data_IF_931881359541
#
_entry.id   IF_931881359541
#
_cell.length_a   1.000
_cell.length_b   1.000
_cell.length_c   1.000
_cell.angle_alpha   90.00
_cell.angle_beta   90.00
_cell.angle_gamma   90.00
#
_symmetry.space_group_name_H-M   'P 1'
#
loop_
_entity.id
_entity.type
_entity.pdbx_description
1 polymer ?
#
# COMPACT_ATOMS: atom_id res chain seq x y z
N UNK A 1 9.33 4.97 -5.50
CA UNK A 1 9.18 5.08 -4.41
C UNK A 1 9.63 4.44 -3.05
N UNK A 2 9.48 3.44 -2.83
CA UNK A 2 9.55 2.54 -2.16
C UNK A 2 11.06 3.13 -1.67
N UNK A 3 11.64 2.37 -2.86
CA UNK A 3 13.30 2.08 -3.25
C UNK A 3 13.94 3.51 -2.25
N UNK A 4 13.25 4.73 -2.74
CA UNK A 4 13.72 6.16 -1.96
C UNK A 4 13.82 6.10 -0.68
N UNK A 5 12.12 5.52 -0.26
CA UNK A 5 12.23 6.02 1.13
C UNK A 5 13.09 5.04 2.54
N UNK A 6 13.46 3.63 1.59
CA UNK A 6 13.95 2.30 2.30
C UNK A 6 16.00 3.38 2.73
N UNK A 7 16.17 3.99 1.40
CA UNK A 7 17.92 4.06 0.93
C UNK A 7 17.58 5.43 1.69
N UNK A 8 17.08 6.43 2.54
CA UNK A 8 16.90 7.84 2.83
C UNK A 8 17.31 7.13 4.10
N UNK A 9 15.99 6.22 5.11
CA UNK A 9 15.71 6.09 6.40
C UNK A 9 16.52 4.81 6.72
N UNK A 10 17.23 3.73 5.67
CA UNK A 10 17.59 2.40 6.46
C UNK A 10 18.92 2.45 5.59
N UNK A 11 19.50 1.09 6.55
CA UNK A 11 20.82 0.85 6.31
C UNK A 11 20.78 -0.80 6.04
N UNK A 12 21.96 -0.87 4.81
CA UNK A 12 21.57 -2.26 4.79
C UNK A 12 21.24 -3.15 5.97
N UNK A 13 20.62 -4.82 6.04
CA UNK A 13 20.51 -5.36 6.99
C UNK A 13 19.52 -4.77 7.98
N UNK A 14 19.10 -3.77 7.86
CA UNK A 14 18.37 -3.32 8.67
C UNK A 14 16.55 -4.04 8.47
N UNK A 15 16.19 -4.58 10.08
CA UNK A 15 14.82 -5.22 9.65
C UNK A 15 13.79 -3.84 9.06
N UNK A 16 12.43 -4.17 8.26
CA UNK A 16 11.45 -4.38 7.59
C UNK A 16 10.32 -5.57 8.36
N UNK A 17 9.31 -4.76 8.63
CA UNK A 17 8.32 -5.60 8.55
C UNK A 17 6.95 -5.12 7.45
N UNK A 18 6.51 -6.01 6.68
CA UNK A 18 5.97 -5.89 5.73
C UNK A 18 4.60 -6.89 5.91
N UNK A 19 3.63 -6.40 4.67
CA UNK A 19 2.52 -8.19 4.26
C UNK A 19 3.53 -9.10 3.49
N UNK A 20 3.72 -10.32 4.35
CA UNK A 20 3.18 -11.26 3.12
C UNK A 20 2.93 -11.37 1.62
N UNK A 21 3.53 -11.32 0.75
CA UNK A 21 3.54 -11.40 -0.40
C UNK A 21 2.37 -12.95 -0.98
N UNK A 22 2.12 -14.06 -0.29
CA UNK A 22 1.29 -14.86 -0.68
C UNK A 22 -0.01 -14.02 0.15
N UNK A 23 -0.25 -13.32 0.86
CA UNK A 23 -1.39 -12.70 1.44
C UNK A 23 -1.64 -11.31 0.94
N UNK A 24 -0.46 -10.94 0.13
CA UNK A 24 -1.65 -10.02 -0.96
C UNK A 24 -0.51 -8.46 -0.54
N UNK A 25 1.01 -8.73 0.12
CA UNK A 25 1.45 -7.94 -0.01
C UNK A 25 2.68 -7.75 -1.34
N UNK A 26 2.94 -6.70 -1.35
CA UNK A 26 3.69 -6.20 -2.42
C UNK A 26 5.50 -7.12 -2.34
N UNK A 27 5.69 -7.37 -3.90
CA UNK A 27 6.85 -7.09 -4.31
C UNK A 27 8.15 -6.44 -3.11
N UNK A 28 8.06 -5.39 -3.35
CA UNK A 28 9.16 -4.00 -2.49
C UNK A 28 8.71 -4.18 -1.47
N UNK A 29 7.81 -5.07 -0.58
CA UNK A 29 7.68 -4.75 0.56
C UNK A 29 8.29 -6.38 1.43
N UNK A 30 9.69 -6.32 0.97
CA UNK A 30 10.60 -7.89 1.68
C UNK A 30 10.60 -8.73 0.95
N UNK A 31 9.79 -9.19 -0.42
CA UNK A 31 9.75 -10.25 -1.19
C UNK A 31 11.44 -10.66 -1.11
N UNK A 32 11.90 -11.86 -0.88
CA UNK A 32 13.26 -12.48 -1.58
C UNK A 32 13.82 -12.10 -2.75
N UNK A 33 12.69 -11.65 -3.90
CA UNK A 33 13.12 -11.65 -5.30
C UNK A 33 12.87 -10.55 -5.31
N UNK A 34 12.66 -9.46 -4.52
CA UNK A 34 12.97 -7.92 -4.82
C UNK A 34 14.07 -7.65 -4.22
N UNK A 35 14.39 -5.92 -4.65
CA UNK A 35 15.86 -5.42 -3.89
C UNK A 35 15.28 -5.08 -2.76
N UNK A 36 14.34 -5.35 -2.14
CA UNK A 36 13.90 -5.24 -0.26
C UNK A 36 14.48 -5.93 0.02
N UNK A 37 13.88 -7.47 -0.15
CA UNK A 37 14.45 -8.12 0.32
C UNK A 37 15.77 -9.40 0.09
N UNK A 38 16.18 -8.50 -0.74
CA UNK A 38 18.31 -8.62 -0.80
C UNK A 38 18.70 -8.05 0.03
N UNK A 39 18.70 -6.71 0.72
CA UNK A 39 19.25 -5.70 1.02
C UNK A 39 18.52 -5.80 2.81
N UNK A 40 17.56 -5.63 2.50
CA UNK A 40 17.06 -5.89 3.98
C UNK A 40 16.55 -6.97 4.49
N UNK A 41 16.62 -6.99 5.90
CA UNK A 41 15.90 -8.44 6.85
C UNK A 41 14.50 -8.15 7.03
N UNK A 42 13.73 -9.03 5.90
CA UNK A 42 12.44 -8.28 6.31
C UNK A 42 11.51 -9.95 6.66
N UNK A 43 10.69 -9.41 8.03
CA UNK A 43 9.82 -10.24 8.48
C UNK A 43 8.34 -9.93 8.21
N UNK A 44 7.87 -10.82 8.39
CA UNK A 44 6.35 -10.59 7.28
C UNK A 44 5.17 -10.77 8.26
N UNK A 45 3.84 -10.33 8.22
CA UNK A 45 2.49 -10.42 9.00
C UNK A 45 1.93 -10.60 7.67
N UNK A 46 0.44 -11.16 8.15
CA UNK A 46 -0.55 -12.10 7.06
C UNK A 46 -1.60 -11.31 7.31
N UNK A 47 -2.49 -12.24 6.78
CA UNK A 47 -3.90 -12.27 7.15
C UNK A 47 -4.52 -13.25 7.68
N UNK A 48 -5.62 -13.47 9.16
CA UNK A 48 -5.96 -14.84 9.75
C UNK A 48 -6.68 -15.66 8.84
N UNK A 49 -6.20 -17.09 8.84
CA UNK A 49 -6.74 -18.17 8.06
C UNK A 49 -8.07 -18.33 7.56
N UNK A 50 -8.61 -18.02 8.97
CA UNK A 50 -10.26 -18.13 8.84
C UNK A 50 -10.68 -16.80 8.19
N UNK A 51 -10.89 -15.63 9.09
CA UNK A 51 -11.61 -14.27 8.41
C UNK A 51 -10.74 -13.88 6.83
N UNK A 52 -9.69 -13.87 6.53
CA UNK A 52 -8.71 -13.00 5.18
C UNK A 52 -8.51 -12.07 5.98
N UNK A 53 -8.56 -11.25 7.08
CA UNK A 53 -8.47 -9.89 7.32
C UNK A 53 -6.83 -9.85 8.29
N UNK A 54 -6.07 -8.30 8.34
CA UNK A 54 -5.54 -8.57 9.24
C UNK A 54 -5.47 -8.67 10.62
N UNK A 55 -4.78 -9.28 11.31
CA UNK A 55 -4.56 -9.53 13.24
C UNK A 55 -3.62 -8.37 13.22
N UNK A 56 -4.39 -7.18 13.78
CA UNK A 56 -3.28 -6.12 14.20
C UNK A 56 -2.34 -6.71 15.35
N UNK A 57 -2.99 -7.65 16.22
CA UNK A 57 -2.31 -8.26 17.54
C UNK A 57 -1.25 -8.97 16.81
N UNK A 58 -1.71 -9.82 15.86
CA UNK A 58 -0.32 -10.80 15.34
C UNK A 58 0.68 -9.69 14.88
N UNK A 59 0.41 -8.53 14.35
CA UNK A 59 1.18 -7.32 13.56
C UNK A 59 2.31 -6.85 14.43
N UNK A 60 1.47 -6.48 15.87
CA UNK A 60 1.89 -5.68 17.38
C UNK A 60 2.83 -6.81 17.58
N UNK A 61 2.58 -7.95 18.01
CA UNK A 61 3.46 -9.47 18.03
C UNK A 61 4.80 -9.21 17.88
N UNK A 62 4.68 -9.96 16.26
CA UNK A 62 6.00 -9.71 15.33
C UNK A 62 6.46 -8.52 15.33
N UNK A 63 6.12 -6.98 15.64
CA UNK A 63 6.63 -5.96 15.65
C UNK A 63 7.94 -6.03 16.79
N UNK A 64 6.99 -6.32 18.09
CA UNK A 64 7.84 -6.44 18.88
C UNK A 64 8.87 -7.14 19.14
N UNK A 65 8.84 -8.60 18.72
CA UNK A 65 9.69 -9.75 18.66
C UNK A 65 10.90 -9.35 18.12
N UNK A 66 10.63 -8.51 16.59
CA UNK A 66 11.82 -8.67 15.69
C UNK A 66 12.40 -6.90 15.67
N UNK A 67 11.28 -6.66 16.62
CA UNK A 67 11.66 -4.64 16.74
C UNK A 67 12.20 -3.97 14.98
N UNK A 68 11.62 -3.94 14.23
CA UNK A 68 11.64 -3.60 13.16
C UNK A 68 12.11 -2.03 13.27
N UNK A 69 12.98 -1.49 12.05
CA UNK A 69 12.90 -0.14 11.74
C UNK A 69 12.37 0.52 11.13
N UNK A 70 11.39 -0.14 10.24
CA UNK A 70 10.31 0.41 9.60
C UNK A 70 9.10 -0.77 9.35
N UNK A 71 7.67 -0.44 9.83
CA UNK A 71 6.62 -1.10 9.41
C UNK A 71 6.33 -0.88 8.01
N UNK A 72 5.53 -1.32 7.03
CA UNK A 72 5.39 -0.74 6.09
C UNK A 72 4.04 -1.60 5.91
N UNK A 73 3.05 -0.81 5.71
CA UNK A 73 1.61 -0.96 5.40
C UNK A 73 1.19 -0.73 3.82
N UNK A 74 0.30 -1.31 3.45
CA UNK A 74 -0.21 -1.26 2.18
C UNK A 74 -0.47 -2.34 1.85
N UNK A 75 -1.11 -3.14 0.57
CA UNK A 75 -1.26 -4.48 -0.07
C UNK A 75 -1.23 -4.24 -1.56
N UNK A 76 -0.95 -4.95 -2.37
CA UNK A 76 -1.41 -5.50 -3.83
C UNK A 76 -2.77 -6.11 -3.80
N UNK A 77 -2.81 -6.74 -3.20
CA UNK A 77 -4.58 -7.51 -3.04
C UNK A 77 -4.57 -7.69 -1.65
N UNK A 78 -5.34 -7.13 -1.20
CA UNK A 78 -6.10 -6.50 -0.28
C UNK A 78 -7.20 -5.67 -0.35
N UNK A 79 -8.65 -6.16 0.18
CA UNK A 79 -9.89 -5.68 0.05
C UNK A 79 -10.39 -5.21 1.17
N UNK A 80 -10.28 -4.89 1.89
CA UNK A 80 -10.46 -4.39 3.34
C UNK A 80 -9.70 -2.85 3.44
N UNK A 81 -10.25 -2.32 4.23
CA UNK A 81 -9.98 -0.98 5.09
C UNK A 81 -8.48 -1.38 5.81
N UNK A 82 -7.76 -0.46 5.64
CA UNK A 82 -6.81 -0.64 6.44
C UNK A 82 -6.58 0.69 7.52
N UNK A 83 -6.57 -0.09 9.00
CA UNK A 83 -6.34 0.42 10.27
C UNK A 83 -4.93 1.23 10.18
N UNK A 84 -4.85 2.29 9.50
CA UNK A 84 -3.56 2.96 10.11
C UNK A 84 -3.18 4.01 10.83
N UNK A 85 -4.29 4.18 11.69
CA UNK A 85 -4.57 4.50 12.89
C UNK A 85 -3.26 3.31 14.11
N UNK A 86 -3.69 2.09 13.97
CA UNK A 86 -3.19 1.08 14.57
C UNK A 86 -2.11 0.86 14.19
N UNK A 87 -1.73 0.43 12.92
CA UNK A 87 -0.33 0.86 12.57
C UNK A 87 0.55 1.43 12.93
N UNK A 88 0.37 3.52 12.97
CA UNK A 88 0.93 4.13 13.99
C UNK A 88 0.90 3.72 15.35
N UNK A 89 -0.09 3.31 16.31
CA UNK A 89 0.36 2.86 17.22
C UNK A 89 1.20 1.80 17.96
N UNK A 90 1.05 0.61 16.91
CA UNK A 90 2.39 -0.25 16.42
C UNK A 90 3.90 0.46 16.62
N UNK A 91 3.97 1.47 15.08
CA UNK A 91 4.90 1.53 15.46
C UNK A 91 5.60 2.58 16.66
N UNK A 92 4.88 3.47 17.14
CA UNK A 92 5.79 4.27 18.13
C UNK A 92 6.10 3.40 19.20
N UNK A 93 5.23 2.63 19.30
CA UNK A 93 5.42 1.57 20.53
C UNK A 93 6.72 0.62 20.81
N UNK A 94 7.35 0.43 19.21
CA UNK A 94 8.39 -0.14 19.39
C UNK A 94 9.88 1.00 18.50
N UNK A 95 9.23 2.43 18.53
CA UNK A 95 10.02 3.68 17.82
C UNK A 95 10.41 3.24 16.35
N UNK A 96 9.95 2.66 15.53
CA UNK A 96 10.04 2.22 14.53
C UNK A 96 9.38 3.13 13.36
N UNK A 97 9.81 3.44 11.86
CA UNK A 97 8.86 4.71 11.34
C UNK A 97 7.77 3.66 10.45
N UNK A 98 6.43 4.51 10.25
CA UNK A 98 5.40 3.88 9.44
C UNK A 98 5.43 4.46 7.89
N UNK A 99 5.70 3.51 7.87
CA UNK A 99 5.76 4.00 5.63
C UNK A 99 4.28 3.25 5.19
N UNK A 100 3.25 3.74 4.39
CA UNK A 100 2.10 3.45 4.12
C UNK A 100 1.87 3.58 2.21
N UNK A 101 2.38 2.34 2.16
CA UNK A 101 1.92 2.00 0.34
C UNK A 101 0.60 2.04 -0.03
N UNK A 102 0.24 3.44 -0.52
CA UNK A 102 -0.93 3.64 -0.91
C UNK A 102 -1.24 3.21 -2.29
N UNK A 103 -0.37 2.62 -3.04
CA UNK A 103 -0.46 2.72 -4.66
C UNK A 103 -1.66 2.08 -5.12
N UNK A 104 -2.62 1.24 -4.49
CA UNK A 104 -3.71 0.29 -5.39
C UNK A 104 -4.76 1.53 -4.89
N UNK A 105 -5.20 2.23 -3.55
CA UNK A 105 -6.51 2.80 -3.20
C UNK A 105 -5.69 4.18 -3.31
N UNK A 106 -4.64 4.85 -3.40
CA UNK A 106 -4.70 6.18 -3.70
C UNK A 106 -5.53 7.26 -4.58
N UNK A 107 -6.29 6.88 -5.86
CA UNK A 107 -7.64 7.60 -6.05
C UNK A 107 -8.66 7.34 -5.20
N UNK A 108 -9.34 6.10 -4.52
CA UNK A 108 -10.13 6.25 -3.43
C UNK A 108 -9.52 7.36 -2.45
N UNK A 109 -8.50 7.09 -1.88
CA UNK A 109 -8.15 8.37 -0.77
C UNK A 109 -8.04 9.59 -0.94
N UNK A 110 -8.04 9.72 -2.51
CA UNK A 110 -7.73 11.51 -3.41
C UNK A 110 -9.40 11.52 -3.22
N UNK A 111 -10.10 11.04 -3.37
CA UNK A 111 -11.41 10.94 -3.29
C UNK A 111 -12.59 11.33 -1.92
N UNK A 112 -11.62 10.93 -1.03
CA UNK A 112 -12.32 10.66 -0.18
C UNK A 112 -12.98 9.31 0.52
N UNK A 113 -12.67 8.39 -0.61
CA UNK A 113 -13.76 6.87 -0.60
C UNK A 113 -13.24 6.22 -0.05
N UNK A 114 -11.96 6.33 0.71
CA UNK A 114 -10.83 4.99 1.78
C UNK A 114 -10.28 6.02 2.37
N UNK A 115 -9.85 5.86 3.72
CA UNK A 115 -9.23 6.83 5.19
C UNK A 115 -8.27 6.92 4.39
N UNK A 116 -7.53 8.47 4.93
CA UNK A 116 -6.20 8.84 4.24
C UNK A 116 -4.81 8.26 5.79
N UNK A 117 -4.03 7.88 4.62
CA UNK A 117 -2.80 7.31 5.62
C UNK A 117 -1.84 8.60 5.88
N UNK A 118 -2.22 9.52 5.29
CA UNK A 118 -1.03 11.20 5.56
C UNK A 118 -1.56 11.19 7.13
N UNK A 119 -2.20 11.47 7.68
CA UNK A 119 -1.90 11.95 9.39
C UNK A 119 -1.53 10.95 9.90
N UNK A 120 -1.22 9.55 10.06
CA UNK A 120 -0.40 8.23 10.70
C UNK A 120 0.60 8.30 10.34
N UNK A 121 0.68 8.35 8.67
CA UNK A 121 2.20 7.93 8.35
C UNK A 121 3.64 8.70 8.47
N UNK A 122 4.86 8.73 8.63
CA UNK A 122 5.95 9.31 8.57
C UNK A 122 6.02 9.33 6.76
N UNK A 123 5.79 8.20 6.11
CA UNK A 123 6.55 8.39 4.73
C UNK A 123 4.97 7.80 4.05
N UNK A 124 4.43 8.26 2.52
CA UNK A 124 3.38 8.00 2.04
C UNK A 124 3.81 7.59 1.01
N UNK A 125 3.48 6.13 0.13
CA UNK A 125 4.19 6.07 -1.53
C UNK A 125 3.35 5.46 -2.36
N UNK A 126 3.03 6.09 -3.19
CA UNK A 126 2.05 5.90 -4.52
C UNK A 126 2.67 5.54 -5.89
N UNK A 127 2.23 4.80 -6.91
CA UNK A 127 2.34 5.07 -7.96
C UNK A 127 1.26 5.79 -8.43
N UNK A 128 1.67 6.75 -9.87
CA UNK A 128 0.40 7.23 -10.18
C UNK A 128 -0.87 6.73 -11.43
N UNK A 129 -0.19 5.49 -11.88
CA UNK A 129 -1.02 5.02 -12.75
C UNK A 129 -2.38 3.69 -12.76
N UNK A 130 -2.46 3.60 -11.31
CA UNK A 130 -3.07 2.87 -10.68
C UNK A 130 -5.05 3.13 -10.53
N UNK A 131 -5.37 3.72 -9.34
CA UNK A 131 -6.83 4.16 -9.56
C UNK A 131 -6.52 5.65 -9.27
N UNK A 132 -5.58 6.11 -8.99
CA UNK A 132 -5.58 7.50 -9.09
C UNK A 132 -5.40 8.35 -10.97
N UNK A 133 -5.27 7.10 -12.16
CA UNK A 133 -5.54 7.41 -13.56
C UNK A 133 -4.42 8.34 -13.87
N UNK A 134 -3.26 8.19 -13.45
CA UNK A 134 -2.30 8.79 -14.25
C UNK A 134 -0.91 8.11 -14.81
N UNK A 135 -0.23 9.35 -15.20
CA UNK A 135 1.07 8.57 -16.29
C UNK A 135 1.36 7.49 -15.20
N UNK A 136 2.86 6.41 -15.96
CA UNK A 136 3.40 5.75 -15.21
C UNK A 136 4.76 6.38 -14.50
N UNK A 137 4.66 6.39 -13.12
CA UNK A 137 5.45 6.98 -12.11
C UNK A 137 5.20 6.95 -10.52
N UNK A 138 5.90 6.98 -9.88
CA UNK A 138 5.56 7.16 -8.46
C UNK A 138 5.54 8.69 -7.82
N UNK A 139 5.15 8.20 -6.58
CA UNK A 139 5.10 9.41 -5.70
C UNK A 139 5.33 9.42 -4.46
N UNK A 140 6.27 10.11 -3.55
CA UNK A 140 6.74 10.08 -1.89
C UNK A 140 5.71 11.43 -1.59
N UNK A 141 5.11 10.88 -0.18
CA UNK A 141 4.49 12.27 0.64
C UNK A 141 5.45 11.79 1.59
N UNK A 142 5.68 12.65 2.65
CA UNK A 142 6.90 12.45 3.58
C UNK A 142 6.42 13.74 4.81
N UNK A 143 6.60 13.54 6.15
CA UNK A 143 6.84 14.63 6.74
C UNK A 143 7.79 15.76 6.48
N UNK A 144 7.67 16.73 6.98
CA UNK A 144 8.76 18.07 6.55
C UNK A 144 10.07 17.66 6.94
N UNK A 145 10.42 17.18 8.21
CA UNK A 145 11.44 17.06 8.88
C UNK A 145 12.75 15.82 8.15
N UNK A 146 11.89 14.91 7.15
CA UNK A 146 12.38 13.92 6.38
C UNK A 146 12.77 14.44 4.56
N UNK A 147 12.00 15.51 4.20
CA UNK A 147 11.59 16.24 3.03
C UNK A 147 13.16 16.15 2.28
N UNK A 148 14.14 16.64 3.04
CA UNK A 148 16.27 16.73 2.73
C UNK A 148 16.74 15.61 1.92
N UNK A 149 16.35 14.20 2.90
CA UNK A 149 17.00 13.17 2.43
C UNK A 149 16.39 12.50 1.85
N UNK A 150 14.90 12.82 1.48
CA UNK A 150 14.57 11.74 0.54
C UNK A 150 14.66 12.56 -0.85
N UNK A 151 14.42 13.69 -1.08
CA UNK A 151 15.08 14.10 -2.06
C UNK A 151 16.59 14.80 -2.74
N UNK A 152 17.49 14.11 -1.67
CA UNK A 152 19.17 13.76 -1.96
C UNK A 152 18.71 12.83 -2.34
N UNK A 153 18.14 11.37 -1.71
CA UNK A 153 18.48 10.50 -2.28
C UNK A 153 17.99 9.72 -3.57
N UNK A 154 16.23 10.74 -4.00
CA UNK A 154 15.86 10.84 -5.34
C UNK A 154 16.84 11.14 -6.29
N UNK A 155 17.22 12.22 -6.11
CA UNK A 155 18.19 13.36 -6.85
C UNK A 155 19.44 13.45 -6.22
N UNK A 156 20.80 13.44 -6.81
CA UNK A 156 21.36 12.18 -7.64
C UNK A 156 21.51 10.88 -6.82
N UNK A 157 20.97 10.87 -5.48
CA UNK A 157 21.62 9.40 -5.60
C UNK A 157 20.71 8.20 -6.17
N UNK A 158 19.59 7.94 -6.78
CA UNK A 158 19.52 6.61 -7.01
C UNK A 158 18.68 7.13 -8.50
N UNK A 159 18.46 8.91 -8.79
CA UNK A 159 17.59 9.19 -10.22
C UNK A 159 18.80 10.12 -10.86
N UNK A 160 18.62 10.37 -12.04
CA UNK A 160 19.40 11.68 -12.74
C UNK A 160 18.03 12.60 -13.09
N UNK A 161 18.09 13.25 -14.46
CA UNK A 161 17.42 14.08 -15.27
C UNK A 161 16.16 13.17 -15.02
N UNK A 162 14.92 14.26 -14.99
CA UNK A 162 13.49 13.73 -14.45
C UNK A 162 12.76 14.00 -16.16
N UNK A 163 11.72 12.86 -15.76
CA UNK A 163 10.80 12.99 -17.23
C UNK A 163 9.97 13.77 -17.50
N UNK A 164 10.57 15.20 -17.92
CA UNK A 164 9.32 16.46 -17.55
C UNK A 164 7.98 15.95 -18.29
N UNK A 165 7.94 15.52 -19.53
CA UNK A 165 6.18 15.10 -19.84
C UNK A 165 5.49 14.33 -18.65
N UNK A 166 6.70 13.28 -18.20
CA UNK A 166 5.66 12.45 -16.84
C UNK A 166 5.33 13.55 -15.85
N UNK A 167 6.25 14.39 -15.21
CA UNK A 167 5.74 15.17 -14.46
C UNK A 167 4.41 16.17 -15.13
N UNK A 168 4.61 16.43 -16.15
CA UNK A 168 3.18 17.58 -16.96
C UNK A 168 1.60 16.61 -16.89
N UNK A 169 2.36 15.63 -17.07
CA UNK A 169 0.85 14.55 -17.08
C UNK A 169 0.50 14.34 -15.73
N UNK A 170 1.60 14.03 -14.62
CA UNK A 170 1.00 13.92 -13.62
C UNK A 170 0.37 15.23 -12.99
N UNK A 171 0.70 16.13 -13.13
CA UNK A 171 -0.05 17.76 -12.96
C UNK A 171 -1.54 18.16 -13.50
N UNK A 172 -1.64 17.24 -14.98
CA UNK A 172 -3.13 17.11 -14.84
C UNK A 172 -3.68 16.05 -14.33
N UNK A 173 -3.02 14.76 -14.23
CA UNK A 173 -3.97 14.32 -13.55
C UNK A 173 -4.64 14.45 -12.08
N UNK A 174 -3.78 15.07 -11.12
CA UNK A 174 -3.89 15.18 -9.79
C UNK A 174 -4.63 16.53 -9.77
N UNK A 175 -4.93 17.14 -10.92
CA UNK A 175 -6.28 18.28 -11.23
C UNK A 175 -7.23 17.80 -11.28
N UNK A 176 -7.33 16.56 -12.41
CA UNK A 176 -8.48 15.70 -12.37
C UNK A 176 -9.02 15.27 -11.42
N UNK A 177 -7.95 14.53 -10.43
CA UNK A 177 -8.40 13.89 -8.91
C UNK A 177 -9.29 15.00 -8.25
N UNK A 178 -8.83 16.35 -7.99
CA UNK A 178 -9.20 16.97 -7.46
C UNK A 178 -10.76 17.56 -7.98
N UNK A 179 -11.36 16.92 -8.84
CA UNK A 179 -12.70 17.33 -9.83
C UNK A 179 -13.77 16.89 -8.59
N UNK A 180 -14.72 16.95 -8.68
CA UNK A 180 -15.94 16.33 -8.28
C UNK A 180 -16.24 15.33 -9.24
N UNK A 181 -16.28 15.57 -10.35
CA UNK A 181 -16.22 14.33 -11.38
C UNK A 181 -15.69 12.70 -10.96
N UNK A 182 -14.14 12.95 -10.99
CA UNK A 182 -13.30 12.23 -10.08
C UNK A 182 -13.85 11.95 -8.60
N UNK A 183 -13.55 12.44 -7.67
CA UNK A 183 -14.89 11.76 -6.53
C UNK A 183 -15.96 10.86 -6.84
N UNK A 184 -17.04 11.61 -8.05
CA UNK A 184 -18.49 10.76 -7.85
C UNK A 184 -17.40 9.29 -8.99
N UNK A 185 -16.56 8.95 -9.86
CA UNK A 185 -16.41 8.13 -10.30
C UNK A 185 -15.81 7.08 -9.36
N UNK A 186 -14.71 7.53 -8.58
CA UNK A 186 -13.99 6.77 -6.98
C UNK A 186 -15.02 6.04 -6.48
N UNK A 187 -16.51 6.78 -6.15
CA UNK A 187 -17.66 5.90 -5.86
C UNK A 187 -18.16 5.35 -6.30
N UNK A 188 -18.34 5.47 -7.62
CA UNK A 188 -19.22 4.27 -8.74
C UNK A 188 -18.04 3.37 -8.79
N UNK A 189 -16.72 3.15 -9.03
CA UNK A 189 -15.55 2.00 -8.37
C UNK A 189 -15.75 1.13 -7.32
N UNK A 190 -16.21 2.00 -5.88
CA UNK A 190 -16.12 0.76 -5.15
C UNK A 190 -17.74 0.27 -5.23
N UNK A 191 -18.65 0.86 -5.20
CA UNK A 191 -20.22 1.05 -5.43
C UNK A 191 -20.02 -0.65 -6.93
N UNK A 192 -19.49 -0.42 -7.62
CA UNK A 192 -19.45 -1.64 -8.76
C UNK A 192 -18.52 -2.67 -8.27
N UNK A 193 -17.10 -2.25 -7.66
CA UNK A 193 -16.85 -3.57 -7.16
C UNK A 193 -17.73 -4.56 -5.84
N UNK A 194 -18.48 -3.74 -4.91
CA UNK A 194 -19.11 -4.44 -3.94
C UNK A 194 -20.50 -4.99 -4.52
N UNK A 195 -21.23 -4.46 -5.21
CA UNK A 195 -21.98 -5.22 -6.39
C UNK A 195 -22.01 -6.88 -7.17
N UNK A 196 -20.18 -6.57 -7.44
CA UNK A 196 -19.68 -7.57 -8.65
C UNK A 196 -19.43 -8.61 -7.36
N UNK A 197 -18.55 -8.37 -6.25
CA UNK A 197 -18.53 -9.18 -5.04
C UNK A 197 -19.73 -9.99 -4.32
N UNK A 198 -21.00 -9.42 -4.65
CA UNK A 198 -22.31 -9.86 -4.09
C UNK A 198 -22.50 -10.94 -5.10
N UNK A 199 -22.40 -10.46 -6.47
CA UNK A 199 -23.12 -11.48 -7.58
C UNK A 199 -22.29 -12.45 -7.77
N UNK A 200 -21.10 -12.44 -7.61
CA UNK A 200 -20.43 -13.18 -7.52
C UNK A 200 -20.61 -14.29 -6.33
N UNK A 201 -20.90 -14.02 -5.11
CA UNK A 201 -21.10 -14.83 -3.42
C UNK A 201 -22.85 -15.33 -3.67
N UNK A 202 -23.56 -14.65 -4.62
CA UNK A 202 -24.61 -15.44 -4.92
C UNK A 202 -25.15 -16.11 -6.00
N UNK A 203 -23.93 -16.46 -6.86
CA UNK A 203 -23.64 -17.50 -7.76
C UNK A 203 -22.43 -18.77 -7.16
N UNK A 204 -22.29 -18.65 -5.67
CA UNK A 204 -21.79 -19.29 -4.71
C UNK A 204 -20.21 -19.68 -5.02
N UNK A 205 -19.46 -18.50 -5.54
CA UNK A 205 -18.28 -18.27 -5.74
C UNK A 205 -17.86 -17.71 -3.74
N UNK A 206 -15.99 -18.42 -3.57
CA UNK A 206 -16.03 -17.48 -2.03
C UNK A 206 -15.28 -16.41 -2.56
N UNK A 207 -15.49 -15.30 -1.87
CA UNK A 207 -15.25 -13.97 -1.65
C UNK A 207 -13.98 -14.07 -0.34
N UNK A 208 -12.52 -13.45 -0.49
CA UNK A 208 -11.99 -14.04 0.34
C UNK A 208 -12.24 -12.77 1.07
N UNK A 209 -12.31 -12.52 2.47
CA UNK A 209 -12.84 -11.38 3.79
C UNK A 209 -14.58 -11.30 3.39
N UNK A 210 -15.29 -12.24 2.86
CA UNK A 210 -16.13 -12.03 2.73
C UNK A 210 -16.94 -11.05 1.95
N UNK A 211 -15.76 -10.38 1.25
CA UNK A 211 -16.25 -8.84 0.19
C UNK A 211 -15.41 -8.12 -0.03
N UNK A 212 -15.69 -6.49 0.02
CA UNK A 212 -15.05 -5.71 -0.49
C UNK A 212 -15.01 -4.14 -0.21
N UNK A 213 -14.07 -3.57 0.52
CA UNK A 213 -14.26 -2.34 0.44
C UNK A 213 -14.04 -1.08 -0.47
N UNK A 214 -13.12 -1.43 -1.25
CA UNK A 214 -12.22 -1.11 -2.48
C UNK A 214 -12.44 -0.88 -3.51
N UNK A 215 -11.51 -1.05 -4.62
CA UNK A 215 -11.98 -1.21 -6.12
C UNK A 215 -11.75 -2.81 -6.09
N UNK A 216 -11.20 -3.63 -5.76
CA UNK A 216 -10.81 -4.65 -5.99
C UNK A 216 -11.61 -6.01 -4.83
N UNK A 217 -11.47 -7.30 -5.65
CA UNK A 217 -11.86 -8.24 -4.52
C UNK A 217 -10.88 -9.38 -5.19
N UNK A 218 -10.72 -10.78 -4.02
CA UNK A 218 -10.13 -11.45 -4.48
C UNK A 218 -11.65 -12.92 -4.41
N UNK A 219 -11.30 -13.93 -5.55
CA UNK A 219 -11.77 -14.61 -5.42
C UNK A 219 -10.99 -15.96 -5.12
N UNK A 220 -11.97 -17.00 -4.07
CA UNK A 220 -11.05 -18.24 -4.05
C UNK A 220 -11.95 -19.66 -4.58
N UNK A 221 -11.02 -19.95 -5.81
CA UNK A 221 -11.41 -20.46 -7.05
C UNK A 221 -11.40 -22.35 -6.51
N UNK A 222 -10.72 -22.25 -5.18
CA UNK A 222 -10.68 -23.50 -4.79
C UNK A 222 -11.71 -24.61 -4.56
N UNK A 223 -12.74 -24.21 -4.01
CA UNK A 223 -14.24 -24.86 -4.31
C UNK A 223 -14.91 -25.36 -5.41
N UNK A 224 -14.25 -24.79 -6.75
CA UNK A 224 -14.63 -25.05 -7.73
C UNK A 224 -13.44 -25.78 -8.88
N UNK A 225 -12.18 -26.32 -8.32
CA UNK A 225 -11.47 -27.20 -8.85
C UNK A 225 -10.52 -26.45 -9.42
N UNK A 226 -11.09 -25.24 -9.64
CA UNK A 226 -9.94 -24.23 -10.88
C UNK A 226 -8.89 -23.46 -10.10
N UNK A 227 -7.28 -23.28 -10.57
CA UNK A 227 -6.91 -22.61 -10.38
C UNK A 227 -6.76 -21.13 -11.08
N UNK A 228 -6.05 -20.24 -10.12
CA UNK A 228 -5.54 -19.07 -10.95
C UNK A 228 -4.99 -18.81 -11.97
#
# INVERSE_FOLDING_TARGET
ANMGVYFAMLKPGDTILGMNLAHGGHLTHGASVSFSGKIFKAVFYGVSKDTGLIDYDEVERIAKEHSPKMIVAGASAYSRILDFERFREIADEIGAYLMVDMAHIAGLVAAGVHPSPVPYADFVTTTTHKTLRGPRGGMILCREEYAKEIDKIIFPGIQGGPLMHVIAAKAVAFKEALSPEFKLCMEQVAKNAKALAQGMIDKGYRIVSGGTDNHLMLVDLTSKGITG
#
